data_IF_215304181615
#
_entry.id   IF_215304181615
#
_cell.length_a   1.000
_cell.length_b   1.000
_cell.length_c   1.000
_cell.angle_alpha   90.00
_cell.angle_beta   90.00
_cell.angle_gamma   90.00
#
_symmetry.space_group_name_H-M   'P 1'
#
loop_
_entity.id
_entity.type
_entity.pdbx_description
1 polymer ?
#
# COMPACT_ATOMS: atom_id res chain seq x y z
N UNK A 1 19.18 28.04 15.45
CA UNK A 1 18.34 26.88 16.32
C UNK A 1 18.57 25.81 15.67
N UNK A 2 19.87 24.63 15.85
CA UNK A 2 20.03 23.48 14.89
C UNK A 2 19.21 22.54 15.35
N UNK A 3 17.67 22.85 15.03
CA UNK A 3 16.80 21.77 15.08
C UNK A 3 17.05 20.54 15.01
N UNK A 4 17.52 19.36 16.29
CA UNK A 4 18.36 18.10 16.20
C UNK A 4 17.02 17.46 15.47
N UNK A 5 17.76 16.91 13.83
CA UNK A 5 17.32 15.95 12.66
C UNK A 5 17.08 14.60 13.97
N UNK A 6 15.93 13.94 13.02
CA UNK A 6 15.18 12.96 13.77
C UNK A 6 14.81 11.96 12.80
N UNK A 7 15.30 10.69 13.15
CA UNK A 7 15.07 9.56 12.40
C UNK A 7 13.26 9.15 11.57
N UNK A 8 13.03 8.88 10.65
CA UNK A 8 12.00 8.81 10.07
C UNK A 8 11.01 8.05 9.22
N UNK A 9 9.83 7.66 9.74
CA UNK A 9 9.58 6.18 9.46
C UNK A 9 7.67 6.80 8.92
N UNK A 10 7.69 6.61 7.31
CA UNK A 10 6.92 6.64 6.63
C UNK A 10 5.98 5.50 5.98
N UNK A 11 4.74 5.36 6.77
CA UNK A 11 4.15 4.00 6.27
C UNK A 11 3.08 4.27 5.61
N UNK A 12 2.76 3.57 4.61
CA UNK A 12 1.99 3.38 3.20
C UNK A 12 0.86 2.38 3.46
N UNK A 13 -0.32 3.06 4.08
CA UNK A 13 -1.59 2.28 3.88
C UNK A 13 -1.25 1.39 2.78
N UNK A 14 -2.45 -0.21 2.48
CA UNK A 14 -2.59 -0.58 1.46
C UNK A 14 -4.39 0.38 0.79
N UNK A 15 -4.55 -0.94 0.09
CA UNK A 15 -6.12 -0.59 -0.53
C UNK A 15 -7.28 -0.67 0.80
N UNK A 16 -7.20 0.81 1.24
CA UNK A 16 -8.26 0.12 2.24
C UNK A 16 -9.49 1.67 2.07
N UNK A 17 -10.41 2.11 2.23
CA UNK A 17 -11.40 3.57 2.57
C UNK A 17 -10.75 4.07 3.74
N UNK A 18 -10.24 3.47 4.94
CA UNK A 18 -9.68 3.68 5.98
C UNK A 18 -8.47 4.43 5.91
N UNK A 19 -7.51 4.08 4.88
CA UNK A 19 -6.32 5.05 4.18
C UNK A 19 -5.52 5.04 5.92
N UNK A 20 -4.98 6.74 5.39
CA UNK A 20 -4.61 7.25 6.93
C UNK A 20 -5.17 7.69 8.22
N UNK A 21 -6.19 7.01 8.36
CA UNK A 21 -7.25 7.24 9.21
C UNK A 21 -7.04 5.81 9.71
N UNK A 22 -6.90 4.36 9.66
CA UNK A 22 -6.76 3.26 9.72
C UNK A 22 -6.66 2.85 11.56
N UNK A 23 -7.32 2.63 12.29
CA UNK A 23 -7.40 2.69 13.55
C UNK A 23 -5.98 1.88 13.81
N UNK A 24 -5.75 0.82 13.76
CA UNK A 24 -4.58 0.12 14.32
C UNK A 24 -3.13 0.57 13.87
N UNK A 25 -3.37 1.19 12.31
CA UNK A 25 -2.05 1.42 11.92
C UNK A 25 -1.61 3.05 12.50
N UNK A 26 -2.17 3.57 12.75
CA UNK A 26 -2.44 5.26 13.72
C UNK A 26 -1.96 4.51 15.16
N UNK A 27 -2.45 3.66 15.61
CA UNK A 27 -2.37 3.09 17.37
C UNK A 27 -0.52 2.74 17.13
N UNK A 28 0.08 1.72 15.74
CA UNK A 28 1.07 1.64 15.83
C UNK A 28 2.06 2.14 15.81
N UNK A 29 1.74 3.40 14.79
CA UNK A 29 2.34 4.87 14.30
C UNK A 29 2.52 5.62 15.70
N UNK A 30 1.84 6.07 16.71
CA UNK A 30 1.74 6.53 18.10
C UNK A 30 3.02 5.93 18.67
N UNK A 31 2.48 4.50 18.66
CA UNK A 31 3.67 3.26 19.88
C UNK A 31 5.03 3.97 19.56
N UNK A 32 5.41 3.76 17.74
CA UNK A 32 6.41 4.10 17.47
C UNK A 32 7.11 5.65 17.91
N UNK A 33 6.21 6.43 17.66
CA UNK A 33 6.57 7.39 17.72
C UNK A 33 7.00 7.75 18.74
N UNK A 34 6.35 7.13 20.18
CA UNK A 34 7.14 7.43 21.59
C UNK A 34 8.74 6.88 21.81
N UNK A 35 9.33 6.43 20.97
CA UNK A 35 10.76 6.00 21.27
C UNK A 35 11.41 7.47 20.34
N UNK A 36 10.97 8.36 19.81
CA UNK A 36 11.55 10.11 19.17
C UNK A 36 11.67 9.68 17.57
N UNK A 37 11.28 8.60 17.29
CA UNK A 37 11.00 8.65 15.51
C UNK A 37 9.46 9.70 15.24
N UNK A 38 9.79 10.35 13.86
CA UNK A 38 8.53 11.01 13.16
C UNK A 38 8.13 9.84 12.23
N UNK A 39 7.22 9.89 12.68
CA UNK A 39 5.94 8.98 11.95
C UNK A 39 5.09 9.74 10.88
N UNK A 40 5.03 8.89 9.91
CA UNK A 40 3.77 9.61 9.02
C UNK A 40 3.10 8.70 7.86
N UNK A 41 1.94 8.75 8.21
CA UNK A 41 0.78 7.82 7.85
C UNK A 41 0.27 8.76 6.27
N UNK A 42 1.09 8.95 5.09
CA UNK A 42 0.41 9.79 3.91
C UNK A 42 -0.77 9.33 3.70
N UNK A 43 -1.71 10.29 3.12
CA UNK A 43 -2.70 9.85 2.23
C UNK A 43 -1.78 9.54 0.63
N UNK A 44 -2.93 8.26 0.38
CA UNK A 44 -2.39 7.87 -0.78
C UNK A 44 -4.06 8.38 -1.81
N UNK A 45 -4.40 8.79 -1.76
CA UNK A 45 -5.70 9.10 -2.68
C UNK A 45 -6.20 7.82 -3.59
N UNK A 46 -5.34 6.99 -4.64
CA UNK A 46 -6.18 5.97 -5.49
C UNK A 46 -6.38 4.71 -4.44
N UNK A 47 -5.78 4.85 -3.22
CA UNK A 47 -5.44 3.41 -2.64
C UNK A 47 -6.81 3.41 -1.51
N UNK A 48 -6.76 5.07 -0.92
CA UNK A 48 -7.89 5.29 -0.37
C UNK A 48 -9.53 4.92 -1.08
N UNK A 49 -9.50 5.16 -2.45
CA UNK A 49 -10.35 4.88 -2.87
C UNK A 49 -10.55 3.20 -3.38
N UNK A 50 -9.83 2.45 -2.90
CA UNK A 50 -9.50 0.98 -3.28
C UNK A 50 -9.08 1.01 -5.17
N UNK A 51 -8.12 2.14 -5.22
CA UNK A 51 -8.18 1.89 -7.20
C UNK A 51 -6.58 1.72 -7.01
N UNK A 52 -6.29 0.51 -7.30
CA UNK A 52 -4.99 -0.04 -7.61
C UNK A 52 -4.39 0.18 -9.10
N UNK A 53 -3.54 1.51 -9.49
CA UNK A 53 -3.30 1.53 -10.39
C UNK A 53 -1.67 2.29 -10.24
N UNK A 54 -1.06 2.44 -11.57
CA UNK A 54 0.48 3.12 -11.71
C UNK A 54 0.32 4.52 -11.08
N UNK A 55 -1.17 5.50 -11.09
CA UNK A 55 -0.92 6.64 -10.70
C UNK A 55 -0.63 6.50 -9.23
N UNK A 56 -1.16 5.13 -8.20
CA UNK A 56 -0.64 5.30 -6.99
C UNK A 56 1.02 5.35 -6.79
N UNK A 57 1.59 4.88 -7.43
CA UNK A 57 3.14 5.07 -7.59
C UNK A 57 3.96 6.67 -7.48
N UNK A 58 3.16 7.25 -8.37
CA UNK A 58 3.50 8.14 -8.26
C UNK A 58 2.90 9.61 -7.23
N UNK A 59 2.08 9.47 -6.85
CA UNK A 59 1.12 9.53 -5.26
C UNK A 59 2.16 9.25 -4.21
N UNK A 60 2.54 8.48 -3.97
CA UNK A 60 3.60 7.77 -3.16
C UNK A 60 4.72 8.61 -3.21
N UNK A 61 5.48 8.44 -4.42
CA UNK A 61 6.47 9.76 -4.63
C UNK A 61 6.63 10.94 -4.52
N UNK A 62 5.32 11.53 -4.37
CA UNK A 62 4.92 12.83 -3.92
C UNK A 62 5.01 13.01 -2.66
N UNK A 63 4.38 12.16 -1.68
CA UNK A 63 4.07 11.91 -0.52
C UNK A 63 5.48 11.73 -0.06
N UNK A 64 5.93 11.29 -0.48
CA UNK A 64 7.25 10.63 0.07
C UNK A 64 8.49 12.08 0.09
N UNK A 65 9.04 12.55 -0.86
CA UNK A 65 9.35 13.69 -1.31
C UNK A 65 9.00 14.79 -0.45
N UNK A 66 7.88 15.34 -0.32
CA UNK A 66 6.76 16.38 0.64
C UNK A 66 7.44 16.15 1.97
N UNK A 67 7.56 14.67 2.72
CA UNK A 67 8.14 14.34 3.89
C UNK A 67 9.42 14.62 4.34
N UNK A 68 10.39 14.39 3.23
CA UNK A 68 11.93 14.15 3.19
C UNK A 68 12.93 15.42 2.99
N UNK A 69 11.94 16.51 2.45
CA UNK A 69 12.36 18.25 2.64
C UNK A 69 11.97 18.66 3.57
N UNK A 70 11.37 18.05 4.54
CA UNK A 70 11.04 18.70 6.19
C UNK A 70 12.47 19.14 6.65
N UNK A 71 12.33 20.69 7.22
CA UNK A 71 13.86 20.97 8.22
C UNK A 71 14.07 19.82 9.20
N UNK A 72 12.81 18.93 9.89
CA UNK A 72 13.39 17.88 10.98
C UNK A 72 13.84 16.40 10.74
N UNK A 73 13.51 16.29 9.77
CA UNK A 73 13.90 14.87 8.81
C UNK A 73 15.51 14.92 8.66
N UNK A 74 15.96 13.49 9.38
CA UNK A 74 17.36 13.20 8.97
C UNK A 74 17.33 12.16 8.08
N UNK A 75 17.22 12.64 6.86
CA UNK A 75 17.49 12.28 5.49
C UNK A 75 18.27 11.27 5.22
N UNK A 76 19.24 11.00 6.21
CA UNK A 76 20.04 9.67 6.30
C UNK A 76 19.21 8.64 6.97
N UNK A 77 17.94 8.87 7.76
CA UNK A 77 17.39 7.70 8.61
C UNK A 77 15.80 7.73 7.92
N UNK A 78 15.60 7.45 6.56
CA UNK A 78 14.21 7.08 6.18
C UNK A 78 13.95 6.16 6.45
N UNK A 79 13.05 5.54 6.79
CA UNK A 79 12.52 4.00 6.55
C UNK A 79 11.24 4.43 5.90
N UNK A 80 11.14 3.50 4.55
CA UNK A 80 9.18 3.71 4.29
C UNK A 80 8.91 2.35 3.72
N UNK A 81 7.69 2.04 4.74
CA UNK A 81 6.58 0.39 4.65
C UNK A 81 6.18 0.73 3.80
N UNK A 82 5.73 -0.36 3.01
CA UNK A 82 4.32 -0.55 2.05
C UNK A 82 3.56 -1.80 2.72
N UNK A 83 2.55 -1.68 2.98
CA UNK A 83 1.53 -2.18 3.58
C UNK A 83 0.72 -3.13 2.55
N UNK A 84 0.29 -4.56 2.45
CA UNK A 84 -0.37 -5.04 1.40
C UNK A 84 -0.15 -4.22 -0.30
N UNK A 85 -1.07 -4.33 -1.00
CA UNK A 85 -0.97 -3.53 -2.18
C UNK A 85 0.27 -2.49 -2.38
N UNK A 86 0.20 -1.29 -1.56
CA UNK A 86 1.04 -0.15 -1.60
C UNK A 86 2.96 -0.62 -1.05
N UNK A 87 2.60 -2.06 -0.65
CA UNK A 87 4.44 -2.85 -0.29
C UNK A 87 4.49 -3.11 -1.72
N UNK A 88 4.36 -3.26 -2.75
CA UNK A 88 5.02 -3.60 -4.46
C UNK A 88 5.18 -2.03 -4.76
N UNK A 89 4.15 -1.45 -4.71
CA UNK A 89 3.70 -0.11 -5.05
C UNK A 89 5.07 0.59 -4.39
N UNK A 90 5.23 0.46 -3.09
CA UNK A 90 6.27 1.37 -2.96
C UNK A 90 7.97 0.95 -3.31
N UNK A 91 8.02 -0.40 -3.60
CA UNK A 91 9.36 -1.11 -3.90
C UNK A 91 9.50 -0.25 -5.49
N UNK A 92 8.39 0.04 -6.11
CA UNK A 92 8.73 0.28 -7.68
C UNK A 92 9.01 2.38 -7.42
N UNK A 93 7.83 2.42 -6.57
CA UNK A 93 8.03 4.27 -5.75
C UNK A 93 9.75 4.57 -5.49
N UNK A 94 10.30 3.77 -4.78
CA UNK A 94 11.60 4.01 -4.17
C UNK A 94 12.86 3.69 -4.79
N UNK A 95 12.40 3.14 -5.90
CA UNK A 95 13.29 2.87 -7.50
C UNK A 95 13.60 3.89 -8.22
N UNK A 96 12.20 4.31 -8.34
CA UNK A 96 12.19 5.97 -9.12
C UNK A 96 12.86 6.72 -9.05
N UNK A 97 13.79 7.35 -10.50
CA UNK A 97 14.44 8.84 -10.81
C UNK A 97 13.92 9.82 -10.06
N UNK A 98 12.62 9.75 -9.93
CA UNK A 98 12.11 10.74 -9.64
C UNK A 98 11.81 11.31 -7.07
N UNK A 99 12.55 10.49 -7.49
CA UNK A 99 12.42 9.89 -5.53
C UNK A 99 13.61 10.63 -5.47
N UNK A 100 13.68 12.27 -4.88
CA UNK A 100 15.05 13.11 -4.48
C UNK A 100 16.21 12.43 -3.20
N UNK A 101 15.78 11.68 -2.77
CA UNK A 101 16.73 11.27 -1.40
C UNK A 101 16.32 10.04 -1.63
N UNK A 102 16.93 8.74 -1.83
CA UNK A 102 16.83 7.42 -1.37
C UNK A 102 16.27 7.22 0.42
N UNK A 103 15.16 6.45 0.49
CA UNK A 103 15.35 5.89 1.17
C UNK A 103 16.56 4.82 2.40
N UNK A 104 16.86 5.17 3.29
CA UNK A 104 17.60 4.23 4.11
C UNK A 104 17.58 2.82 4.00
N UNK A 105 15.99 2.60 4.43
CA UNK A 105 15.54 1.03 4.32
C UNK A 105 14.18 1.41 3.39
N UNK A 106 13.74 -0.01 2.75
CA UNK A 106 12.08 -0.04 2.31
C UNK A 106 11.72 -1.52 2.50
N UNK A 107 10.75 -1.19 3.16
CA UNK A 107 10.31 -2.93 3.83
C UNK A 107 8.57 -2.64 2.76
N UNK A 108 8.28 -3.95 2.50
CA UNK A 108 7.43 -4.54 2.19
C UNK A 108 6.82 -5.72 2.75
N UNK A 109 5.16 -5.49 3.20
CA UNK A 109 4.54 -6.24 4.14
C UNK A 109 3.52 -6.49 3.27
N UNK A 110 3.25 -7.70 3.76
CA UNK A 110 2.11 -8.94 3.19
C UNK A 110 1.46 -8.49 1.96
N UNK A 111 2.78 -7.96 0.97
CA UNK A 111 2.31 -7.43 -0.87
C UNK A 111 2.48 -8.97 -1.69
N UNK A 112 2.27 -8.73 -2.33
CA UNK A 112 2.42 -9.65 -3.79
C UNK A 112 3.83 -9.27 -4.70
N UNK A 113 4.53 -10.37 -5.14
CA UNK A 113 5.47 -10.19 -5.78
C UNK A 113 5.20 -10.68 -7.27
N UNK A 114 4.63 -11.47 -7.51
CA UNK A 114 3.73 -11.67 -8.92
C UNK A 114 2.47 -11.10 -8.59
N UNK A 115 2.04 -10.38 -9.80
CA UNK A 115 0.31 -10.26 -10.12
C UNK A 115 -0.75 -11.08 -10.15
N UNK A 116 0.13 -12.00 -11.06
CA UNK A 116 -0.84 -13.04 -11.82
C UNK A 116 -0.99 -14.36 -10.79
N UNK A 117 0.43 -14.62 -9.63
CA UNK A 117 0.48 -15.50 -8.60
C UNK A 117 -0.63 -14.99 -7.50
N UNK A 118 -1.38 -13.72 -7.27
CA UNK A 118 -1.49 -13.14 -6.55
C UNK A 118 -3.32 -13.20 -6.75
N UNK A 119 -3.63 -12.51 -7.96
CA UNK A 119 -4.90 -13.35 -8.55
C UNK A 119 -5.50 -14.85 -8.17
N UNK A 120 -4.68 -15.47 -8.43
CA UNK A 120 -4.82 -16.87 -8.60
C UNK A 120 -4.68 -17.20 -7.17
N UNK A 121 -4.17 -16.75 -6.56
CA UNK A 121 -4.49 -17.11 -5.14
C UNK A 121 -5.78 -16.61 -4.59
N UNK A 122 -6.34 -15.05 -4.78
CA UNK A 122 -7.18 -14.37 -4.00
C UNK A 122 -8.23 -15.50 -4.22
N UNK A 123 -8.63 -15.72 -6.20
CA UNK A 123 -9.45 -16.32 -6.42
C UNK A 123 -9.72 -17.82 -6.56
N UNK A 124 -8.69 -18.42 -6.18
CA UNK A 124 -8.77 -20.08 -5.44
C UNK A 124 -8.52 -20.63 -4.28
N UNK A 125 -7.46 -19.62 -3.70
CA UNK A 125 -6.94 -19.90 -2.55
C UNK A 125 -5.84 -20.92 -2.76
N UNK A 126 -5.20 -20.99 -4.13
CA UNK A 126 -4.25 -22.10 -4.16
C UNK A 126 -2.76 -21.32 -4.46
N UNK A 127 -1.64 -21.74 -3.87
CA UNK A 127 -0.33 -21.34 -3.80
C UNK A 127 0.55 -21.89 -3.54
N UNK A 128 1.97 -21.98 -3.99
CA UNK A 128 3.21 -22.60 -3.97
C UNK A 128 4.47 -21.70 -3.67
N UNK A 129 5.09 -22.59 -2.69
CA UNK A 129 6.54 -22.43 -2.16
C UNK A 129 7.10 -23.10 -2.26
N UNK A 130 8.44 -23.05 -3.63
CA UNK A 130 9.00 -23.94 -4.22
C UNK A 130 8.29 -24.76 -4.98
N UNK A 131 8.42 -26.22 -4.61
CA UNK A 131 7.72 -27.59 -4.95
C UNK A 131 6.36 -28.10 -4.06
N UNK A 132 6.24 -26.91 -3.10
CA UNK A 132 4.86 -27.66 -2.04
C UNK A 132 3.80 -26.18 -2.73
N UNK A 133 2.90 -27.23 -2.44
CA UNK A 133 1.62 -26.51 -2.89
C UNK A 133 0.72 -26.56 -1.25
N UNK A 134 -0.22 -25.32 -1.56
CA UNK A 134 -1.31 -25.01 -0.52
C UNK A 134 -2.51 -24.60 -0.82
N UNK A 135 -3.05 -24.97 0.11
CA UNK A 135 -4.60 -24.72 -0.63
C UNK A 135 -5.02 -23.89 0.72
N UNK A 136 -5.08 -22.03 0.62
CA UNK A 136 -5.35 -21.63 2.21
C UNK A 136 -6.97 -21.19 1.96
N UNK A 137 -7.44 -20.12 2.28
CA UNK A 137 -8.70 -19.66 2.17
C UNK A 137 -8.44 -18.45 2.25
N UNK A 138 -8.30 -17.67 0.67
CA UNK A 138 -8.63 -16.45 0.45
C UNK A 138 -9.56 -15.34 1.38
N UNK A 139 -8.48 -13.95 2.01
CA UNK A 139 -9.80 -13.26 2.54
C UNK A 139 -10.53 -13.02 1.33
N UNK A 140 -12.01 -12.52 1.83
CA UNK A 140 -13.05 -11.72 1.11
C UNK A 140 -12.39 -10.29 0.54
N UNK A 141 -12.15 -9.97 1.26
CA UNK A 141 -11.85 -8.39 0.74
C UNK A 141 -10.99 -8.54 -0.32
N UNK A 142 -9.80 -9.08 -0.38
CA UNK A 142 -8.92 -8.75 -1.60
C UNK A 142 -10.09 -9.06 -3.08
N UNK A 143 -10.87 -10.29 -2.87
CA UNK A 143 -12.15 -10.61 -3.84
C UNK A 143 -12.68 -9.32 -4.36
N UNK A 144 -13.43 -8.82 -3.51
CA UNK A 144 -13.74 -6.90 -3.38
C UNK A 144 -13.00 -6.70 -4.16
N UNK A 145 -11.71 -5.92 -3.51
CA UNK A 145 -10.53 -5.18 -4.47
C UNK A 145 -10.71 -5.62 -5.84
N UNK A 146 -10.40 -6.47 -5.75
CA UNK A 146 -9.81 -7.30 -7.61
C UNK A 146 -11.01 -6.96 -8.39
N UNK A 147 -12.53 -7.09 -7.78
CA UNK A 147 -13.45 -6.95 -8.90
C UNK A 147 -14.04 -5.92 -9.27
N UNK A 148 -13.97 -4.93 -8.04
CA UNK A 148 -14.18 -3.60 -8.08
C UNK A 148 -12.80 -3.17 -8.70
N UNK A 149 -11.56 -2.99 -9.18
CA UNK A 149 -11.03 -2.46 -10.23
C UNK A 149 -11.19 -3.04 -11.15
N UNK A 150 -10.96 -4.19 -11.62
CA UNK A 150 -11.06 -5.09 -12.82
C UNK A 150 -12.53 -5.93 -13.44
N UNK A 151 -13.29 -5.39 -13.07
CA UNK A 151 -15.07 -5.73 -13.61
C UNK A 151 -15.23 -5.48 -14.66
N UNK A 152 -14.52 -4.48 -15.21
CA UNK A 152 -14.80 -3.92 -16.48
C UNK A 152 -14.19 -4.78 -17.65
N UNK A 153 -13.11 -5.52 -17.44
CA UNK A 153 -12.11 -5.92 -18.25
C UNK A 153 -12.93 -7.69 -18.13
N UNK A 154 -13.57 -8.37 -17.55
CA UNK A 154 -14.68 -9.49 -17.67
C UNK A 154 -16.01 -9.66 -18.60
N UNK A 155 -15.83 -10.22 -19.79
CA UNK A 155 -17.16 -10.42 -20.59
C UNK A 155 -17.50 -10.90 -19.73
N UNK A 156 -18.44 -10.41 -18.91
CA UNK A 156 -19.88 -11.51 -18.25
C UNK A 156 -21.20 -11.18 -19.21
N UNK A 157 -22.15 -11.99 -19.46
CA UNK A 157 -23.03 -12.07 -19.82
C UNK A 157 -24.57 -11.21 -19.16
N UNK A 158 -24.17 -11.01 -17.73
CA UNK A 158 -25.13 -9.96 -17.02
C UNK A 158 -24.56 -8.45 -16.46
N UNK A 159 -25.40 -7.95 -16.10
CA UNK A 159 -25.58 -6.51 -16.00
C UNK A 159 -24.64 -5.97 -14.67
N UNK A 160 -23.35 -5.70 -15.32
CA UNK A 160 -22.05 -5.39 -14.72
C UNK A 160 -22.01 -4.29 -13.66
N UNK A 161 -23.46 -3.31 -14.03
CA UNK A 161 -23.88 -2.12 -13.29
C UNK A 161 -24.17 -2.47 -12.16
N UNK A 162 -24.48 -3.42 -11.48
CA UNK A 162 -25.77 -4.19 -10.64
C UNK A 162 -24.23 -4.60 -9.51
N UNK A 163 -23.34 -5.01 -10.33
CA UNK A 163 -22.48 -5.69 -9.61
C UNK A 163 -21.44 -4.61 -8.88
N UNK A 164 -20.82 -3.46 -9.55
CA UNK A 164 -20.56 -2.53 -9.13
C UNK A 164 -21.11 -1.51 -8.24
N UNK A 165 -22.63 -1.77 -8.74
CA UNK A 165 -23.39 -0.73 -6.90
C UNK A 165 -23.46 -1.75 -6.12
N UNK A 166 -23.38 -3.33 -5.94
CA UNK A 166 -22.87 -4.03 -4.72
C UNK A 166 -21.66 -3.67 -4.38
N UNK A 167 -20.59 -3.75 -5.23
CA UNK A 167 -19.25 -3.43 -4.69
C UNK A 167 -18.93 -2.19 -4.09
N UNK A 168 -19.34 -0.72 -4.95
CA UNK A 168 -19.73 0.36 -4.06
C UNK A 168 -19.96 0.07 -2.68
N UNK A 169 -21.55 -0.15 -2.45
CA UNK A 169 -21.41 -0.56 -1.01
C UNK A 169 -20.35 -1.39 0.19
N UNK A 170 -19.67 -2.05 -0.18
CA UNK A 170 -18.67 -2.79 0.19
C UNK A 170 -17.18 -2.32 0.21
N UNK A 171 -16.85 -1.47 -0.82
CA UNK A 171 -15.66 -0.81 -0.84
C UNK A 171 -15.91 0.87 0.51
#
# INVERSE_FOLDING_TARGET
NNKQKTPTLILFPGATPLGENHLMLNKFAKSISYTGVNVFIPRIPDLKEVKINEKSIDQMIDAYNSIVDRDYVDQKKIIGIGLSFAGSLWIKASTSAKIKIKPARVISYGSFFDFNDTIKFIMTGKCSIGEKHYKIKPDHWGRIVFLYNYLDYYQYSGDNRKIKLFLNDKV
#
